data_IF_572591888512
#
_entry.id   IF_572591888512
#
_cell.length_a   1.000
_cell.length_b   1.000
_cell.length_c   1.000
_cell.angle_alpha   90.00
_cell.angle_beta   90.00
_cell.angle_gamma   90.00
#
_symmetry.space_group_name_H-M   'P 1'
#
loop_
_entity.id
_entity.type
_entity.pdbx_description
1 polymer ?
2 non-polymer ?
3 non-polymer ?
4 water ?
#
# COMPACT_ATOMS: atom_id res chain seq x y z
N UNK A 19 -7.68 2.05 -19.11
CA UNK A 19 -6.19 2.07 -18.92
C UNK A 19 -5.68 1.27 -17.73
N UNK A 20 -6.42 1.25 -16.63
CA UNK A 20 -6.02 0.48 -15.46
C UNK A 20 -7.25 -0.22 -14.88
N UNK A 21 -7.80 -1.15 -15.63
CA UNK A 21 -8.99 -1.78 -15.21
C UNK A 21 -8.84 -3.25 -14.91
N UNK A 22 -7.80 -3.94 -15.43
CA UNK A 22 -7.68 -5.36 -15.14
C UNK A 22 -6.31 -5.69 -14.55
N UNK A 23 -6.31 -6.68 -13.68
CA UNK A 23 -5.10 -7.16 -13.06
C UNK A 23 -4.69 -8.50 -13.67
N UNK A 24 -3.41 -8.59 -14.05
CA UNK A 24 -2.81 -9.77 -14.56
C UNK A 24 -1.69 -10.27 -13.66
N UNK A 25 -1.36 -11.55 -13.74
CA UNK A 25 -0.19 -12.10 -13.07
C UNK A 25 1.06 -11.34 -13.55
N UNK A 26 1.84 -10.79 -12.64
CA UNK A 26 3.01 -10.02 -13.02
C UNK A 26 4.07 -10.90 -13.71
N UNK A 27 4.10 -12.18 -13.33
CA UNK A 27 5.11 -13.09 -13.84
C UNK A 27 4.85 -13.62 -15.23
N UNK A 28 3.60 -13.67 -15.68
CA UNK A 28 3.31 -14.29 -16.96
C UNK A 28 2.23 -13.65 -17.77
N UNK A 29 1.38 -12.80 -17.15
CA UNK A 29 0.30 -12.20 -17.88
C UNK A 29 -1.08 -12.77 -17.80
N UNK A 30 -1.20 -13.93 -17.16
CA UNK A 30 -2.49 -14.54 -16.93
C UNK A 30 -3.54 -13.50 -16.41
N UNK A 31 -4.73 -13.49 -16.98
CA UNK A 31 -5.79 -12.61 -16.47
C UNK A 31 -6.26 -13.11 -15.09
N UNK A 32 -6.31 -12.24 -14.08
CA UNK A 32 -6.64 -12.64 -12.70
C UNK A 32 -7.85 -11.92 -12.11
N UNK A 33 -7.88 -10.59 -12.14
CA UNK A 33 -9.03 -9.88 -11.60
C UNK A 33 -9.24 -8.48 -12.23
N UNK A 34 -10.11 -7.66 -11.62
CA UNK A 34 -10.48 -6.38 -12.21
C UNK A 34 -10.58 -5.37 -11.05
N UNK A 35 -10.29 -4.11 -11.33
CA UNK A 35 -10.40 -3.07 -10.33
C UNK A 35 -11.86 -2.96 -9.82
N UNK A 36 -12.81 -3.20 -10.71
CA UNK A 36 -14.21 -3.16 -10.38
C UNK A 36 -14.63 -4.18 -9.35
N UNK A 37 -13.80 -5.18 -9.16
CA UNK A 37 -14.11 -6.28 -8.25
C UNK A 37 -13.39 -6.17 -6.92
N UNK A 38 -12.71 -5.07 -6.68
CA UNK A 38 -12.14 -4.80 -5.35
C UNK A 38 -13.25 -4.75 -4.30
N UNK A 39 -12.92 -5.28 -3.13
CA UNK A 39 -13.88 -5.48 -2.04
C UNK A 39 -13.35 -4.87 -0.75
N UNK A 40 -13.93 -3.74 -0.32
CA UNK A 40 -13.63 -3.24 1.02
C UNK A 40 -14.09 -4.20 2.12
N UNK A 41 -13.13 -4.91 2.73
CA UNK A 41 -13.38 -5.81 3.89
C UNK A 41 -12.97 -5.07 5.16
N UNK A 42 -13.90 -4.97 6.11
CA UNK A 42 -13.62 -4.19 7.30
C UNK A 42 -13.39 -2.71 7.04
N UNK A 43 -13.78 -2.21 5.87
CA UNK A 43 -13.63 -0.77 5.53
C UNK A 43 -12.54 -0.38 4.52
N UNK A 44 -11.61 -1.27 4.25
CA UNK A 44 -10.51 -1.02 3.28
C UNK A 44 -10.35 -2.27 2.43
N UNK A 45 -10.08 -2.10 1.13
CA UNK A 45 -9.77 -3.27 0.30
C UNK A 45 -8.31 -3.73 0.56
N UNK A 46 -7.48 -2.87 1.18
CA UNK A 46 -6.07 -3.19 1.48
C UNK A 46 -5.84 -3.61 2.95
N UNK A 47 -5.15 -4.73 3.15
CA UNK A 47 -4.80 -5.27 4.47
C UNK A 47 -3.35 -5.77 4.49
N UNK A 48 -2.55 -5.36 5.47
CA UNK A 48 -1.15 -5.79 5.52
C UNK A 48 -0.94 -6.73 6.69
N UNK A 49 -0.33 -7.87 6.42
CA UNK A 49 -0.39 -9.01 7.32
C UNK A 49 0.95 -9.70 7.26
N UNK A 50 1.25 -10.52 8.25
CA UNK A 50 2.42 -11.37 8.19
C UNK A 50 2.05 -12.80 8.44
N UNK A 51 2.72 -13.68 7.76
CA UNK A 51 2.63 -15.11 8.13
C UNK A 51 3.59 -15.53 9.27
N UNK A 52 3.48 -16.80 9.75
CA UNK A 52 4.34 -17.22 10.84
C UNK A 52 5.84 -17.17 10.52
N UNK A 53 6.20 -17.22 9.25
CA UNK A 53 7.59 -17.01 8.84
C UNK A 53 8.01 -15.54 8.76
N UNK A 54 7.14 -14.61 9.17
CA UNK A 54 7.47 -13.20 9.20
C UNK A 54 7.38 -12.45 7.87
N UNK A 55 6.96 -13.12 6.82
CA UNK A 55 6.81 -12.47 5.52
C UNK A 55 5.65 -11.52 5.57
N UNK A 56 5.86 -10.28 5.15
CA UNK A 56 4.81 -9.29 5.09
C UNK A 56 4.14 -9.35 3.73
N UNK A 57 2.81 -9.24 3.70
CA UNK A 57 2.06 -9.23 2.42
C UNK A 57 1.09 -8.03 2.42
N UNK A 58 1.04 -7.32 1.30
CA UNK A 58 0.09 -6.21 1.14
C UNK A 58 -1.03 -6.84 0.35
N UNK A 59 -2.11 -7.18 1.03
CA UNK A 59 -3.20 -7.96 0.44
C UNK A 59 -4.32 -7.00 0.01
N UNK A 60 -4.74 -7.17 -1.22
CA UNK A 60 -5.95 -6.50 -1.77
C UNK A 60 -7.06 -7.57 -1.82
N UNK A 61 -8.22 -7.23 -1.25
CA UNK A 61 -9.37 -8.11 -1.26
C UNK A 61 -10.22 -7.84 -2.50
N UNK A 62 -10.58 -8.93 -3.16
CA UNK A 62 -11.40 -8.93 -4.36
C UNK A 62 -12.57 -9.86 -4.14
N UNK A 63 -13.75 -9.44 -4.56
CA UNK A 63 -14.88 -10.35 -4.46
C UNK A 63 -14.80 -11.55 -5.41
N UNK A 64 -14.05 -11.38 -6.51
CA UNK A 64 -13.97 -12.32 -7.59
C UNK A 64 -12.58 -12.29 -8.21
N UNK A 65 -12.15 -13.44 -8.71
CA UNK A 65 -10.89 -13.58 -9.44
C UNK A 65 -11.03 -14.81 -10.31
N UNK A 66 -10.18 -14.89 -11.33
CA UNK A 66 -10.15 -16.00 -12.24
C UNK A 66 -8.69 -16.35 -12.53
N UNK A 67 -8.48 -17.45 -13.24
CA UNK A 67 -7.14 -17.82 -13.73
C UNK A 67 -6.20 -18.32 -12.66
N UNK A 68 -6.76 -18.60 -11.49
CA UNK A 68 -5.99 -19.12 -10.37
C UNK A 68 -6.15 -20.62 -10.31
N UNK A 69 -5.32 -21.25 -9.50
CA UNK A 69 -5.49 -22.66 -9.14
C UNK A 69 -5.44 -22.70 -7.62
N UNK A 70 -6.54 -23.18 -7.01
CA UNK A 70 -6.69 -23.23 -5.55
C UNK A 70 -6.20 -24.55 -5.08
N UNK A 71 -5.25 -24.52 -4.14
CA UNK A 71 -4.47 -25.69 -3.76
C UNK A 71 -4.98 -26.30 -2.46
N UNK A 72 -5.25 -27.60 -2.49
CA UNK A 72 -5.58 -28.36 -1.28
C UNK A 72 -6.93 -28.03 -0.73
N UNK A 73 -7.09 -28.28 0.56
CA UNK A 73 -8.34 -28.07 1.24
C UNK A 73 -8.14 -26.90 2.23
N UNK A 74 -9.23 -26.22 2.59
CA UNK A 74 -9.11 -25.03 3.44
C UNK A 74 -8.59 -25.28 4.82
N UNK A 75 -8.00 -24.23 5.38
CA UNK A 75 -7.48 -24.31 6.70
C UNK A 75 -7.83 -23.03 7.44
N UNK A 76 -8.16 -23.13 8.69
CA UNK A 76 -8.38 -21.94 9.55
C UNK A 76 -7.12 -21.47 10.27
N UNK A 77 -6.04 -22.25 10.17
CA UNK A 77 -4.82 -21.96 10.96
C UNK A 77 -4.22 -20.64 10.53
N UNK A 78 -4.00 -19.75 11.50
CA UNK A 78 -3.37 -18.43 11.29
C UNK A 78 -4.16 -17.53 10.36
N UNK A 79 -5.43 -17.81 10.17
CA UNK A 79 -6.21 -17.01 9.25
C UNK A 79 -6.24 -15.54 9.65
N UNK A 80 -6.00 -14.67 8.66
CA UNK A 80 -5.99 -13.22 8.87
C UNK A 80 -7.36 -12.59 8.91
N UNK A 81 -8.42 -13.33 8.53
CA UNK A 81 -9.75 -12.73 8.46
C UNK A 81 -10.67 -13.59 9.27
N UNK A 82 -11.29 -13.03 10.28
CA UNK A 82 -12.03 -13.77 11.25
C UNK A 82 -13.19 -14.51 10.62
N UNK A 83 -13.28 -15.80 10.93
CA UNK A 83 -14.37 -16.63 10.43
C UNK A 83 -14.08 -17.31 9.12
N UNK A 84 -12.97 -16.98 8.45
CA UNK A 84 -12.61 -17.57 7.16
C UNK A 84 -11.47 -18.57 7.22
N UNK A 85 -11.63 -19.61 6.42
CA UNK A 85 -10.64 -20.59 6.17
C UNK A 85 -10.04 -20.33 4.81
N UNK A 86 -8.76 -20.63 4.67
CA UNK A 86 -8.07 -20.28 3.45
C UNK A 86 -7.49 -21.42 2.68
N UNK A 87 -7.32 -21.19 1.38
CA UNK A 87 -6.57 -22.07 0.49
C UNK A 87 -5.59 -21.20 -0.28
N UNK A 88 -4.41 -21.72 -0.49
CA UNK A 88 -3.39 -21.05 -1.34
C UNK A 88 -3.94 -20.91 -2.76
N UNK A 89 -3.75 -19.71 -3.33
CA UNK A 89 -4.16 -19.43 -4.71
C UNK A 89 -2.88 -19.17 -5.52
N UNK A 90 -2.59 -20.08 -6.43
CA UNK A 90 -1.50 -19.92 -7.39
C UNK A 90 -2.06 -19.37 -8.71
N UNK A 91 -1.21 -18.67 -9.45
CA UNK A 91 -1.49 -18.37 -10.83
C UNK A 91 -1.70 -19.73 -11.51
N UNK A 92 -2.84 -19.93 -12.18
CA UNK A 92 -3.10 -21.17 -12.85
C UNK A 92 -2.22 -21.47 -14.04
N UNK A 93 -1.59 -20.44 -14.57
CA UNK A 93 -0.74 -20.54 -15.71
C UNK A 93 0.72 -20.86 -15.28
N UNK A 94 1.33 -20.00 -14.47
CA UNK A 94 2.75 -20.13 -14.17
C UNK A 94 3.08 -20.66 -12.76
N UNK A 95 2.11 -20.76 -11.87
CA UNK A 95 2.33 -21.28 -10.54
C UNK A 95 2.80 -20.27 -9.52
N UNK A 96 2.94 -19.02 -9.90
CA UNK A 96 3.29 -17.94 -8.94
C UNK A 96 2.30 -17.85 -7.80
N UNK A 97 2.81 -17.73 -6.56
CA UNK A 97 1.88 -17.56 -5.45
C UNK A 97 1.26 -16.18 -5.45
N UNK A 98 -0.02 -16.06 -5.82
CA UNK A 98 -0.67 -14.80 -5.94
C UNK A 98 -1.50 -14.37 -4.74
N UNK A 99 -1.83 -15.30 -3.88
CA UNK A 99 -2.58 -15.00 -2.68
C UNK A 99 -3.31 -16.19 -2.13
N UNK A 100 -4.53 -15.94 -1.69
CA UNK A 100 -5.37 -16.97 -1.02
C UNK A 100 -6.83 -16.79 -1.38
N UNK A 101 -7.58 -17.89 -1.38
CA UNK A 101 -9.00 -17.87 -1.44
C UNK A 101 -9.57 -18.17 -0.03
N UNK A 102 -10.50 -17.34 0.38
CA UNK A 102 -11.14 -17.44 1.69
C UNK A 102 -12.59 -17.93 1.51
N UNK A 103 -12.98 -18.85 2.38
CA UNK A 103 -14.30 -19.41 2.39
C UNK A 103 -14.73 -19.80 3.79
N UNK A 104 -15.95 -20.29 3.91
CA UNK A 104 -16.45 -20.74 5.19
C UNK A 104 -16.92 -19.66 6.18
N UNK A 105 -16.90 -18.40 5.74
CA UNK A 105 -17.27 -17.27 6.59
C UNK A 105 -18.63 -16.71 6.26
N UNK A 106 -18.82 -15.43 6.53
CA UNK A 106 -20.14 -14.77 6.47
C UNK A 106 -20.04 -13.35 5.86
N UNK A 107 -20.90 -13.07 4.89
CA UNK A 107 -21.12 -11.72 4.34
C UNK A 107 -19.78 -11.00 4.00
N UNK A 108 -19.06 -11.49 2.99
CA UNK A 108 -19.42 -12.61 2.13
C UNK A 108 -18.96 -13.97 2.65
N UNK A 109 -19.58 -15.03 2.13
CA UNK A 109 -19.05 -16.38 2.44
C UNK A 109 -17.63 -16.61 1.95
N UNK A 110 -17.30 -16.06 0.78
CA UNK A 110 -16.01 -16.25 0.17
C UNK A 110 -15.44 -14.95 -0.44
N UNK A 111 -14.12 -14.88 -0.57
CA UNK A 111 -13.49 -13.79 -1.31
C UNK A 111 -12.05 -14.19 -1.60
N UNK A 112 -11.32 -13.34 -2.34
CA UNK A 112 -9.91 -13.56 -2.63
C UNK A 112 -9.06 -12.47 -2.00
N UNK A 113 -7.94 -12.91 -1.42
CA UNK A 113 -6.96 -11.96 -0.91
C UNK A 113 -5.72 -12.12 -1.73
N UNK A 114 -5.44 -11.13 -2.58
CA UNK A 114 -4.36 -11.21 -3.54
C UNK A 114 -3.24 -10.27 -3.16
N UNK A 115 -2.00 -10.71 -3.44
CA UNK A 115 -0.82 -9.92 -3.07
C UNK A 115 -0.55 -8.84 -4.14
N UNK A 116 -0.68 -7.59 -3.76
CA UNK A 116 -0.74 -6.51 -4.72
C UNK A 116 0.46 -6.45 -5.66
N UNK A 117 1.64 -6.65 -5.10
CA UNK A 117 2.84 -6.49 -5.88
C UNK A 117 3.13 -7.69 -6.78
N UNK A 118 2.28 -8.71 -6.74
CA UNK A 118 2.46 -9.84 -7.63
C UNK A 118 1.50 -9.77 -8.83
N UNK A 119 0.78 -8.65 -8.93
CA UNK A 119 -0.13 -8.37 -10.03
C UNK A 119 0.36 -7.15 -10.82
N UNK A 120 0.00 -7.12 -12.09
CA UNK A 120 0.20 -5.95 -12.94
C UNK A 120 -1.12 -5.42 -13.37
N UNK A 121 -1.31 -4.11 -13.28
CA UNK A 121 -2.55 -3.45 -13.63
C UNK A 121 -2.50 -2.79 -15.01
N UNK A 122 -3.59 -2.86 -15.80
CA UNK A 122 -3.51 -2.35 -17.13
C UNK A 122 -4.86 -2.39 -17.84
N UNK A 123 -4.86 -2.03 -19.10
CA UNK A 123 -6.12 -1.86 -19.83
C UNK A 123 -6.88 -3.19 -20.09
N UNK A 124 -8.21 -3.14 -20.17
CA UNK A 124 -9.01 -4.37 -20.47
C UNK A 124 -8.74 -4.99 -21.85
N UNK B 21 18.06 11.06 -0.14
CA UNK B 21 18.69 10.45 -1.35
C UNK B 21 18.07 10.95 -2.66
N UNK B 22 18.80 10.70 -3.75
CA UNK B 22 18.37 11.10 -5.06
C UNK B 22 18.38 9.92 -6.01
N UNK B 23 17.61 10.05 -7.07
CA UNK B 23 17.53 9.06 -8.10
C UNK B 23 18.18 9.61 -9.33
N UNK B 24 19.18 8.88 -9.84
CA UNK B 24 19.91 9.26 -11.03
C UNK B 24 19.53 8.34 -12.17
N UNK B 25 19.68 8.82 -13.39
CA UNK B 25 19.58 7.96 -14.56
C UNK B 25 20.63 6.86 -14.42
N UNK B 26 20.20 5.61 -14.49
CA UNK B 26 21.14 4.51 -14.38
C UNK B 26 22.18 4.47 -15.51
N UNK B 27 21.78 4.88 -16.70
CA UNK B 27 22.68 4.84 -17.86
C UNK B 27 23.77 5.90 -17.81
N UNK B 28 23.45 7.15 -17.46
CA UNK B 28 24.47 8.23 -17.56
C UNK B 28 24.74 9.00 -16.26
N UNK B 29 23.97 8.75 -15.21
CA UNK B 29 24.18 9.39 -13.94
C UNK B 29 23.52 10.74 -13.69
N UNK B 30 22.86 11.30 -14.69
CA UNK B 30 22.17 12.56 -14.47
C UNK B 30 21.16 12.47 -13.36
N UNK B 31 21.12 13.50 -12.52
CA UNK B 31 20.13 13.55 -11.40
C UNK B 31 18.75 13.78 -12.04
N UNK B 32 17.78 12.97 -11.62
CA UNK B 32 16.43 12.99 -12.15
C UNK B 32 15.37 13.34 -11.12
N UNK B 33 15.40 12.71 -9.95
CA UNK B 33 14.38 13.04 -8.95
C UNK B 33 14.90 12.72 -7.56
N UNK B 34 14.06 12.92 -6.54
CA UNK B 34 14.48 12.88 -5.14
C UNK B 34 13.52 12.00 -4.41
N UNK B 35 14.02 11.28 -3.41
CA UNK B 35 13.16 10.57 -2.53
C UNK B 35 12.10 11.45 -1.86
N UNK B 36 12.43 12.70 -1.55
CA UNK B 36 11.49 13.65 -0.91
C UNK B 36 10.25 13.85 -1.79
N UNK B 37 10.40 13.58 -3.08
CA UNK B 37 9.31 13.84 -4.05
C UNK B 37 8.47 12.60 -4.37
N UNK B 38 8.76 11.49 -3.69
CA UNK B 38 7.92 10.30 -3.91
C UNK B 38 6.48 10.65 -3.62
N UNK B 39 5.60 10.13 -4.45
CA UNK B 39 4.19 10.52 -4.45
C UNK B 39 3.31 9.26 -4.40
N UNK B 40 2.62 9.03 -3.27
CA UNK B 40 1.76 7.86 -3.23
C UNK B 40 0.40 8.02 -3.97
N UNK B 41 0.41 7.95 -5.31
CA UNK B 41 -0.83 7.93 -6.11
C UNK B 41 -1.64 6.67 -5.84
N UNK B 42 -2.90 6.84 -5.46
CA UNK B 42 -3.78 5.73 -5.08
C UNK B 42 -3.35 4.92 -3.85
N UNK B 43 -2.58 5.54 -2.96
CA UNK B 43 -2.12 4.88 -1.73
C UNK B 43 -0.70 4.31 -1.81
N UNK B 44 -0.08 4.29 -2.99
CA UNK B 44 1.24 3.64 -3.12
C UNK B 44 2.08 4.39 -4.11
N UNK B 45 3.36 4.58 -3.82
CA UNK B 45 4.23 5.15 -4.85
C UNK B 45 4.65 4.14 -5.94
N UNK B 46 4.62 2.84 -5.65
CA UNK B 46 4.87 1.79 -6.66
C UNK B 46 3.59 1.27 -7.31
N UNK B 47 3.66 1.18 -8.63
CA UNK B 47 2.60 0.67 -9.46
C UNK B 47 3.22 -0.25 -10.50
N UNK B 48 2.89 -1.54 -10.44
CA UNK B 48 3.23 -2.49 -11.50
C UNK B 48 2.11 -2.46 -12.51
N UNK B 49 2.49 -2.19 -13.74
CA UNK B 49 1.51 -1.89 -14.82
C UNK B 49 1.88 -2.62 -16.12
N UNK B 50 0.91 -2.76 -17.00
CA UNK B 50 1.19 -3.27 -18.34
C UNK B 50 0.54 -2.37 -19.41
N UNK B 51 1.21 -2.24 -20.54
CA UNK B 51 0.65 -1.45 -21.67
C UNK B 51 -0.13 -2.36 -22.64
N UNK B 52 -0.77 -1.78 -23.68
CA UNK B 52 -1.53 -2.59 -24.57
C UNK B 52 -0.70 -3.60 -25.39
N UNK B 53 0.59 -3.35 -25.53
CA UNK B 53 1.51 -4.28 -26.20
C UNK B 53 1.95 -5.43 -25.25
N UNK B 54 1.54 -5.34 -23.98
CA UNK B 54 1.82 -6.41 -23.03
C UNK B 54 3.14 -6.25 -22.30
N UNK B 55 3.80 -5.13 -22.45
CA UNK B 55 5.03 -4.90 -21.74
C UNK B 55 4.69 -4.52 -20.29
N UNK B 56 5.43 -5.07 -19.33
CA UNK B 56 5.18 -4.84 -17.90
C UNK B 56 6.23 -3.92 -17.37
N UNK B 57 5.82 -2.91 -16.61
CA UNK B 57 6.72 -1.93 -16.00
C UNK B 57 6.43 -1.81 -14.53
N UNK B 58 7.47 -1.57 -13.75
CA UNK B 58 7.34 -1.20 -12.35
C UNK B 58 7.70 0.26 -12.18
N UNK B 59 6.66 1.05 -11.97
CA UNK B 59 6.69 2.53 -11.98
C UNK B 59 6.64 3.05 -10.57
N UNK B 60 7.53 4.00 -10.26
CA UNK B 60 7.46 4.80 -9.04
C UNK B 60 7.04 6.23 -9.37
N UNK B 61 6.05 6.74 -8.62
CA UNK B 61 5.50 8.08 -8.86
C UNK B 61 6.28 9.14 -8.05
N UNK B 62 6.62 10.23 -8.74
CA UNK B 62 7.31 11.38 -8.16
C UNK B 62 6.58 12.67 -8.56
N UNK B 63 6.51 13.60 -7.62
CA UNK B 63 5.80 14.85 -7.83
C UNK B 63 6.46 15.75 -8.87
N UNK B 64 7.79 15.75 -8.87
CA UNK B 64 8.61 16.56 -9.75
C UNK B 64 9.76 15.69 -10.25
N UNK B 65 10.40 16.18 -11.30
CA UNK B 65 11.66 15.57 -11.78
C UNK B 65 12.36 16.63 -12.54
N UNK B 66 13.60 16.35 -12.87
CA UNK B 66 14.40 17.22 -13.69
C UNK B 66 15.29 16.41 -14.60
N UNK B 67 15.81 17.04 -15.63
CA UNK B 67 16.81 16.40 -16.43
C UNK B 67 16.23 15.47 -17.49
N UNK B 68 14.90 15.40 -17.59
CA UNK B 68 14.26 14.62 -18.62
C UNK B 68 13.96 15.45 -19.88
N UNK B 69 13.53 14.76 -20.93
CA UNK B 69 12.96 15.35 -22.14
C UNK B 69 11.73 14.60 -22.49
N UNK B 70 10.62 15.33 -22.52
CA UNK B 70 9.32 14.79 -22.83
C UNK B 70 9.08 14.87 -24.33
N UNK B 71 8.61 13.76 -24.90
CA UNK B 71 8.50 13.61 -26.34
C UNK B 71 7.04 13.46 -26.73
N UNK B 72 6.63 14.16 -27.77
CA UNK B 72 5.30 13.94 -28.37
C UNK B 72 4.22 14.72 -27.66
N UNK B 73 2.99 14.62 -28.15
CA UNK B 73 1.85 15.33 -27.59
C UNK B 73 1.25 14.44 -26.52
N UNK B 74 0.64 15.04 -25.49
CA UNK B 74 0.06 14.15 -24.49
C UNK B 74 -1.04 13.24 -25.07
N UNK B 75 -1.18 12.04 -24.50
CA UNK B 75 -2.20 11.07 -24.90
C UNK B 75 -3.04 10.73 -23.69
N UNK B 76 -4.37 10.71 -23.88
CA UNK B 76 -5.27 10.17 -22.88
C UNK B 76 -5.47 8.65 -23.00
N UNK B 77 -5.00 8.04 -24.07
CA UNK B 77 -5.27 6.60 -24.31
C UNK B 77 -4.50 5.71 -23.37
N UNK B 78 -5.21 4.77 -22.77
CA UNK B 78 -4.63 3.73 -21.95
C UNK B 78 -3.85 4.27 -20.77
N UNK B 79 -4.18 5.46 -20.27
CA UNK B 79 -3.47 6.00 -19.14
C UNK B 79 -3.60 5.11 -17.92
N UNK B 80 -2.48 4.84 -17.25
CA UNK B 80 -2.51 4.11 -15.98
C UNK B 80 -3.11 4.92 -14.82
N UNK B 81 -3.32 6.21 -15.01
CA UNK B 81 -3.80 7.10 -13.93
C UNK B 81 -4.98 7.89 -14.46
N UNK B 82 -6.17 7.51 -13.99
CA UNK B 82 -7.42 8.09 -14.49
C UNK B 82 -7.38 9.59 -14.30
N UNK B 83 -7.78 10.29 -15.35
CA UNK B 83 -7.85 11.72 -15.35
C UNK B 83 -6.58 12.41 -15.78
N UNK B 84 -5.55 11.63 -16.14
CA UNK B 84 -4.31 12.19 -16.62
C UNK B 84 -4.00 11.73 -18.05
N UNK B 85 -3.35 12.61 -18.79
CA UNK B 85 -2.76 12.31 -20.08
C UNK B 85 -1.28 12.17 -19.86
N UNK B 86 -0.62 11.40 -20.71
CA UNK B 86 0.79 11.09 -20.53
C UNK B 86 1.62 11.38 -21.76
N UNK B 87 2.89 11.61 -21.48
CA UNK B 87 3.93 11.82 -22.49
C UNK B 87 5.10 10.97 -22.09
N UNK B 88 5.78 10.38 -23.04
CA UNK B 88 6.99 9.61 -22.77
C UNK B 88 8.12 10.53 -22.26
N UNK B 89 8.86 10.05 -21.27
CA UNK B 89 9.99 10.81 -20.66
C UNK B 89 11.27 10.08 -20.91
N UNK B 90 12.17 10.71 -21.66
CA UNK B 90 13.54 10.21 -21.81
C UNK B 90 14.48 10.99 -20.91
N UNK B 91 15.60 10.36 -20.52
CA UNK B 91 16.70 11.14 -19.98
C UNK B 91 17.16 12.17 -21.05
N UNK B 92 17.22 13.44 -20.66
CA UNK B 92 17.61 14.52 -21.51
C UNK B 92 19.04 14.46 -21.96
N UNK B 93 19.87 13.82 -21.13
CA UNK B 93 21.30 13.75 -21.40
C UNK B 93 21.70 12.59 -22.31
N UNK B 94 21.14 11.41 -22.06
CA UNK B 94 21.55 10.18 -22.77
C UNK B 94 20.46 9.48 -23.58
N UNK B 95 19.21 9.90 -23.43
CA UNK B 95 18.11 9.31 -24.18
C UNK B 95 17.46 8.07 -23.62
N UNK B 96 17.95 7.52 -22.50
CA UNK B 96 17.31 6.36 -21.89
C UNK B 96 15.82 6.65 -21.63
N UNK B 97 14.95 5.68 -21.90
CA UNK B 97 13.52 5.80 -21.56
C UNK B 97 13.32 5.59 -20.07
N UNK B 98 13.03 6.66 -19.32
CA UNK B 98 12.92 6.59 -17.87
C UNK B 98 11.53 6.54 -17.35
N UNK B 99 10.54 6.84 -18.18
CA UNK B 99 9.16 6.73 -17.78
C UNK B 99 8.21 7.64 -18.56
N UNK B 100 7.30 8.27 -17.84
CA UNK B 100 6.25 9.11 -18.41
C UNK B 100 5.96 10.29 -17.51
N UNK B 101 5.52 11.37 -18.13
CA UNK B 101 4.96 12.51 -17.43
C UNK B 101 3.45 12.51 -17.55
N UNK B 102 2.76 12.88 -16.48
CA UNK B 102 1.32 12.86 -16.41
C UNK B 102 0.85 14.29 -16.16
N UNK B 103 -0.21 14.71 -16.84
CA UNK B 103 -0.73 16.07 -16.68
C UNK B 103 -2.24 16.05 -16.87
N UNK B 104 -2.86 17.12 -16.43
CA UNK B 104 -4.27 17.35 -16.78
C UNK B 104 -5.19 17.08 -15.62
N UNK B 105 -4.71 16.43 -14.59
CA UNK B 105 -5.56 16.21 -13.40
C UNK B 105 -5.61 17.45 -12.53
N UNK B 106 -6.34 17.37 -11.41
CA UNK B 106 -6.13 18.27 -10.26
C UNK B 106 -5.43 17.50 -9.11
N UNK B 107 -4.79 18.23 -8.21
CA UNK B 107 -4.13 17.64 -7.01
C UNK B 107 -3.55 16.24 -7.22
N UNK B 108 -2.36 16.16 -7.83
CA UNK B 108 -1.54 17.23 -8.43
C UNK B 108 -1.81 17.35 -9.93
N UNK B 109 -1.63 18.54 -10.49
CA UNK B 109 -1.88 18.70 -11.92
C UNK B 109 -0.87 17.96 -12.74
N UNK B 110 0.33 17.78 -12.21
CA UNK B 110 1.52 17.21 -12.87
C UNK B 110 2.21 16.19 -11.97
N UNK B 111 2.68 15.08 -12.52
CA UNK B 111 3.60 14.18 -11.82
C UNK B 111 4.26 13.26 -12.83
N UNK B 112 5.20 12.47 -12.36
CA UNK B 112 5.96 11.56 -13.16
C UNK B 112 5.80 10.14 -12.66
N UNK B 113 5.70 9.21 -13.60
CA UNK B 113 5.83 7.79 -13.31
C UNK B 113 7.10 7.27 -13.92
N UNK B 114 8.08 7.01 -13.07
CA UNK B 114 9.42 6.65 -13.56
C UNK B 114 9.71 5.16 -13.31
N UNK B 115 10.42 4.55 -14.26
CA UNK B 115 10.71 3.12 -14.22
C UNK B 115 11.86 2.87 -13.21
N UNK B 116 11.53 2.27 -12.08
CA UNK B 116 12.45 2.13 -10.96
C UNK B 116 13.74 1.43 -11.38
N UNK B 117 13.63 0.43 -12.22
CA UNK B 117 14.82 -0.32 -12.67
C UNK B 117 15.77 0.51 -13.52
N UNK B 118 15.30 1.60 -14.09
CA UNK B 118 16.12 2.49 -14.92
C UNK B 118 16.75 3.64 -14.17
N UNK B 119 16.54 3.68 -12.85
CA UNK B 119 17.09 4.69 -12.02
C UNK B 119 18.04 4.05 -11.03
N UNK B 120 18.93 4.86 -10.50
CA UNK B 120 19.85 4.43 -9.49
C UNK B 120 19.71 5.38 -8.30
N UNK B 121 19.38 4.82 -7.14
CA UNK B 121 19.25 5.63 -5.93
C UNK B 121 20.59 5.75 -5.23
N UNK B 122 20.91 6.94 -4.72
CA UNK B 122 22.14 7.17 -4.02
C UNK B 122 22.13 8.47 -3.25
N UNK B 123 23.19 8.73 -2.49
CA UNK B 123 23.30 10.00 -1.77
C UNK B 123 23.31 11.22 -2.64
N UNK B 124 22.72 12.30 -2.13
CA UNK B 124 22.66 13.59 -2.82
C UNK B 124 24.00 14.07 -3.39
N UNK C 19 -4.06 -15.41 13.56
CA UNK C 19 -3.26 -14.73 12.51
C UNK C 19 -3.17 -13.23 12.65
N UNK C 20 -4.02 -12.64 13.50
CA UNK C 20 -3.92 -11.21 13.76
C UNK C 20 -3.80 -10.82 15.27
N UNK C 21 -2.85 -11.43 15.99
CA UNK C 21 -2.68 -11.16 17.44
C UNK C 21 -1.46 -10.30 17.84
N UNK C 22 -0.46 -10.17 16.94
CA UNK C 22 0.66 -9.25 17.13
C UNK C 22 0.56 -8.16 16.09
N UNK C 23 0.79 -6.93 16.52
CA UNK C 23 0.75 -5.77 15.65
C UNK C 23 2.14 -5.24 15.46
N UNK C 24 2.47 -4.95 14.20
CA UNK C 24 3.81 -4.47 13.83
C UNK C 24 3.72 -3.28 12.93
N UNK C 25 4.81 -2.53 12.85
CA UNK C 25 4.96 -1.44 11.87
C UNK C 25 4.79 -1.99 10.44
N UNK C 26 3.83 -1.41 9.68
CA UNK C 26 3.56 -1.79 8.30
C UNK C 26 4.78 -1.61 7.37
N UNK C 27 5.55 -0.59 7.65
CA UNK C 27 6.69 -0.23 6.78
C UNK C 27 7.91 -1.10 6.98
N UNK C 28 8.22 -1.49 8.22
CA UNK C 28 9.45 -2.22 8.49
C UNK C 28 9.30 -3.50 9.33
N UNK C 29 8.14 -3.69 9.97
CA UNK C 29 7.88 -4.93 10.72
C UNK C 29 8.22 -4.88 12.20
N UNK C 30 8.72 -3.73 12.67
CA UNK C 30 9.03 -3.56 14.10
C UNK C 30 7.84 -4.04 14.92
N UNK C 31 8.08 -4.88 15.91
CA UNK C 31 7.03 -5.28 16.88
C UNK C 31 6.59 -4.09 17.74
N UNK C 32 5.26 -3.86 17.79
CA UNK C 32 4.72 -2.70 18.52
C UNK C 32 3.78 -3.10 19.68
N UNK C 33 2.77 -3.92 19.41
CA UNK C 33 1.85 -4.33 20.47
C UNK C 33 1.16 -5.66 20.18
N UNK C 34 0.13 -6.00 20.98
CA UNK C 34 -0.46 -7.34 20.98
C UNK C 34 -1.94 -7.20 21.22
N UNK C 35 -2.72 -8.12 20.64
CA UNK C 35 -4.17 -8.17 20.87
C UNK C 35 -4.48 -8.20 22.38
N UNK C 36 -3.68 -8.93 23.15
CA UNK C 36 -3.82 -9.01 24.61
C UNK C 36 -3.82 -7.65 25.33
N UNK C 37 -3.23 -6.62 24.72
CA UNK C 37 -3.10 -5.32 25.36
C UNK C 37 -4.14 -4.33 24.81
N UNK C 38 -5.04 -4.81 23.97
CA UNK C 38 -6.07 -3.93 23.43
C UNK C 38 -7.02 -3.46 24.54
N UNK C 39 -7.46 -2.21 24.47
CA UNK C 39 -8.53 -1.71 25.33
C UNK C 39 -9.86 -1.76 24.56
N UNK C 40 -10.79 -2.66 24.96
CA UNK C 40 -12.11 -2.73 24.30
C UNK C 40 -13.12 -1.65 24.75
N UNK C 41 -13.88 -1.11 23.80
CA UNK C 41 -15.06 -0.25 24.07
C UNK C 41 -16.32 -0.95 23.55
N UNK C 46 -11.80 -1.18 16.50
CA UNK C 46 -11.13 0.06 16.18
C UNK C 46 -12.08 1.26 16.26
N UNK C 47 -11.59 2.38 16.83
CA UNK C 47 -12.35 3.65 16.88
C UNK C 47 -12.18 4.40 15.56
N UNK C 48 -13.28 4.70 14.86
CA UNK C 48 -13.21 5.52 13.65
C UNK C 48 -13.18 7.00 14.07
N UNK C 49 -12.08 7.71 13.76
CA UNK C 49 -11.93 9.13 14.12
C UNK C 49 -11.58 9.99 12.90
N UNK C 50 -11.80 11.30 13.04
CA UNK C 50 -11.54 12.28 11.97
C UNK C 50 -10.65 13.41 12.48
N UNK C 51 -9.57 13.69 11.77
CA UNK C 51 -8.68 14.79 12.14
C UNK C 51 -9.32 16.09 11.67
N UNK C 52 -8.74 17.25 12.02
CA UNK C 52 -9.42 18.51 11.73
C UNK C 52 -9.65 18.73 10.21
N UNK C 53 -8.82 18.10 9.37
CA UNK C 53 -8.92 18.18 7.91
C UNK C 53 -10.03 17.33 7.30
N UNK C 54 -10.60 16.41 8.10
CA UNK C 54 -11.60 15.45 7.61
C UNK C 54 -11.02 14.07 7.27
N UNK C 55 -9.71 13.90 7.45
CA UNK C 55 -9.06 12.64 7.12
C UNK C 55 -9.40 11.57 8.16
N UNK C 56 -9.76 10.38 7.66
CA UNK C 56 -10.25 9.29 8.52
C UNK C 56 -9.11 8.44 9.06
N UNK C 57 -9.18 8.13 10.35
CA UNK C 57 -8.26 7.18 10.97
C UNK C 57 -9.12 6.17 11.71
N UNK C 58 -8.79 4.89 11.55
CA UNK C 58 -9.33 3.84 12.42
C UNK C 58 -8.23 3.56 13.43
N UNK C 59 -8.51 3.87 14.69
CA UNK C 59 -7.52 3.83 15.76
C UNK C 59 -7.81 2.62 16.67
N UNK C 60 -6.75 1.85 16.94
CA UNK C 60 -6.78 0.79 17.97
C UNK C 60 -6.16 1.39 19.23
N UNK C 61 -6.78 1.19 20.40
CA UNK C 61 -6.21 1.64 21.65
C UNK C 61 -5.56 0.48 22.40
N UNK C 62 -4.33 0.67 22.88
CA UNK C 62 -3.58 -0.37 23.59
C UNK C 62 -3.14 0.19 24.94
N UNK C 63 -3.15 -0.64 25.98
CA UNK C 63 -2.65 -0.20 27.29
C UNK C 63 -1.12 -0.19 27.32
N UNK C 64 -0.50 -1.05 26.50
CA UNK C 64 0.95 -1.16 26.42
C UNK C 64 1.43 -1.25 24.99
N UNK C 65 2.66 -0.80 24.76
CA UNK C 65 3.29 -0.91 23.46
C UNK C 65 4.81 -0.84 23.65
N UNK C 66 5.53 -1.19 22.59
CA UNK C 66 6.99 -1.16 22.61
C UNK C 66 7.48 -0.73 21.29
N UNK C 67 8.78 -0.42 21.24
CA UNK C 67 9.43 -0.18 19.96
C UNK C 67 9.05 1.14 19.29
N UNK C 68 8.37 2.02 20.04
CA UNK C 68 8.05 3.33 19.53
C UNK C 68 9.07 4.32 20.01
N UNK C 69 9.00 5.50 19.41
CA UNK C 69 9.72 6.63 19.91
C UNK C 69 8.72 7.78 20.05
N UNK C 70 8.60 8.30 21.27
CA UNK C 70 7.63 9.35 21.57
C UNK C 70 8.33 10.72 21.46
N UNK C 71 7.70 11.64 20.74
CA UNK C 71 8.36 12.90 20.35
C UNK C 71 7.67 14.12 20.94
N UNK C 72 8.47 15.08 21.40
CA UNK C 72 7.98 16.40 21.82
C UNK C 72 7.18 16.44 23.11
N UNK C 73 6.67 17.62 23.43
CA UNK C 73 5.78 17.81 24.59
C UNK C 73 4.33 17.44 24.23
N UNK C 74 3.51 17.04 25.23
CA UNK C 74 2.12 16.66 24.93
C UNK C 74 1.24 17.81 24.47
N UNK C 75 0.17 17.48 23.73
CA UNK C 75 -0.79 18.47 23.24
C UNK C 75 -2.25 18.04 23.50
N UNK C 76 -3.10 19.00 23.83
CA UNK C 76 -4.54 18.76 23.95
C UNK C 76 -5.36 19.03 22.70
N UNK C 77 -4.75 19.60 21.66
CA UNK C 77 -5.49 20.08 20.46
C UNK C 77 -6.20 18.95 19.68
N UNK C 78 -7.49 19.17 19.40
CA UNK C 78 -8.36 18.16 18.74
C UNK C 78 -8.14 16.69 19.22
N UNK C 79 -7.92 16.52 20.52
CA UNK C 79 -7.74 15.18 21.11
C UNK C 79 -9.04 14.39 20.94
N UNK C 80 -8.95 13.18 20.40
CA UNK C 80 -10.14 12.37 20.14
C UNK C 80 -10.70 11.72 21.38
N UNK C 81 -9.90 11.71 22.46
CA UNK C 81 -10.33 11.07 23.71
C UNK C 81 -10.38 12.09 24.84
N UNK C 82 -11.55 12.17 25.46
CA UNK C 82 -11.84 13.22 26.44
C UNK C 82 -10.91 13.10 27.65
N UNK C 83 -10.27 14.21 28.00
CA UNK C 83 -9.43 14.30 29.19
C UNK C 83 -8.02 13.75 28.99
N UNK C 84 -7.63 13.64 27.72
CA UNK C 84 -6.34 13.08 27.35
C UNK C 84 -5.55 14.03 26.43
N UNK C 85 -4.26 14.18 26.73
CA UNK C 85 -3.31 14.90 25.88
C UNK C 85 -2.50 13.86 25.09
N UNK C 86 -2.03 14.23 23.91
CA UNK C 86 -1.30 13.28 23.07
C UNK C 86 0.11 13.73 22.70
N UNK C 87 0.95 12.72 22.44
CA UNK C 87 2.32 12.87 21.98
C UNK C 87 2.49 11.98 20.74
N UNK C 88 3.27 12.42 19.77
CA UNK C 88 3.41 11.66 18.52
C UNK C 88 4.23 10.39 18.79
N UNK C 89 3.75 9.26 18.27
CA UNK C 89 4.48 7.97 18.38
C UNK C 89 5.00 7.52 17.00
N UNK C 90 6.33 7.48 16.86
CA UNK C 90 6.96 6.95 15.65
C UNK C 90 7.44 5.56 15.87
N UNK C 91 7.49 4.78 14.83
CA UNK C 91 8.28 3.56 14.87
C UNK C 91 9.77 3.85 15.23
N UNK C 92 10.28 3.18 16.26
CA UNK C 92 11.65 3.42 16.70
C UNK C 92 12.70 2.84 15.74
N UNK C 93 12.26 1.98 14.84
CA UNK C 93 13.14 1.31 13.89
C UNK C 93 13.26 2.06 12.58
N UNK C 94 12.15 2.53 12.05
CA UNK C 94 12.17 3.19 10.73
C UNK C 94 11.69 4.62 10.71
N UNK C 95 11.09 5.09 11.80
CA UNK C 95 10.60 6.48 11.86
C UNK C 95 9.18 6.73 11.35
N UNK C 96 8.50 5.70 10.83
CA UNK C 96 7.06 5.84 10.41
C UNK C 96 6.13 6.34 11.51
N UNK C 97 5.18 7.20 11.16
CA UNK C 97 4.26 7.74 12.15
C UNK C 97 3.17 6.70 12.38
N UNK C 98 3.17 6.07 13.55
CA UNK C 98 2.22 4.95 13.79
C UNK C 98 1.03 5.38 14.59
N UNK C 99 1.12 6.51 15.27
CA UNK C 99 -0.01 6.98 16.04
C UNK C 99 0.38 7.95 17.13
N UNK C 100 -0.26 7.79 18.29
CA UNK C 100 -0.04 8.70 19.42
C UNK C 100 -0.04 7.99 20.76
N UNK C 101 0.64 8.62 21.73
CA UNK C 101 0.59 8.20 23.13
C UNK C 101 -0.30 9.20 23.87
N UNK C 102 -1.25 8.70 24.64
CA UNK C 102 -2.16 9.56 25.41
C UNK C 102 -1.85 9.55 26.90
N UNK C 103 -2.01 10.71 27.54
CA UNK C 103 -1.80 10.78 28.99
C UNK C 103 -2.63 11.91 29.62
N UNK C 104 -2.69 11.89 30.95
CA UNK C 104 -3.42 12.90 31.72
C UNK C 104 -4.76 12.44 32.28
N UNK C 105 -5.26 11.29 31.82
CA UNK C 105 -6.62 10.84 32.18
C UNK C 105 -6.72 9.93 33.39
N UNK C 106 -7.80 9.16 33.44
CA UNK C 106 -8.06 8.21 34.53
C UNK C 106 -8.76 6.97 33.97
N UNK C 107 -8.37 5.79 34.47
CA UNK C 107 -8.98 4.52 34.06
C UNK C 107 -9.05 4.41 32.52
N UNK C 108 -7.89 4.31 31.85
CA UNK C 108 -6.51 4.37 32.35
C UNK C 108 -5.90 5.76 32.23
N UNK C 109 -4.84 6.00 33.00
CA UNK C 109 -4.12 7.26 32.94
C UNK C 109 -3.41 7.46 31.60
N UNK C 110 -2.94 6.37 31.02
CA UNK C 110 -2.21 6.41 29.75
C UNK C 110 -2.60 5.24 28.85
N UNK C 111 -2.44 5.43 27.54
CA UNK C 111 -2.61 4.37 26.55
C UNK C 111 -2.01 4.83 25.22
N UNK C 112 -1.91 3.91 24.26
CA UNK C 112 -1.46 4.21 22.93
C UNK C 112 -2.65 4.12 21.98
N UNK C 113 -2.79 5.14 21.14
CA UNK C 113 -3.78 5.13 20.06
C UNK C 113 -3.05 4.98 18.74
N UNK C 114 -3.17 3.79 18.13
CA UNK C 114 -2.38 3.51 16.93
C UNK C 114 -3.25 3.38 15.68
N UNK C 115 -2.72 3.87 14.56
CA UNK C 115 -3.48 3.94 13.30
C UNK C 115 -3.45 2.58 12.62
N UNK C 116 -4.65 2.02 12.41
CA UNK C 116 -4.78 0.68 11.80
C UNK C 116 -4.04 0.55 10.47
N UNK C 117 -4.10 1.58 9.64
CA UNK C 117 -3.55 1.51 8.29
C UNK C 117 -2.04 1.77 8.26
N UNK C 118 -1.44 1.92 9.44
CA UNK C 118 0.02 2.03 9.59
C UNK C 118 0.62 0.78 10.22
N UNK C 119 -0.21 -0.24 10.46
CA UNK C 119 0.19 -1.45 11.13
C UNK C 119 -0.09 -2.65 10.24
N UNK C 120 0.62 -3.71 10.54
CA UNK C 120 0.38 -4.99 9.95
C UNK C 120 0.12 -5.98 11.12
N UNK C 121 -0.68 -7.00 10.87
CA UNK C 121 -0.98 -7.96 11.91
C UNK C 121 -0.53 -9.33 11.53
N UNK C 122 -0.12 -10.08 12.55
CA UNK C 122 0.41 -11.43 12.39
C UNK C 122 0.18 -12.33 13.60
N UNK C 123 0.50 -13.62 13.47
CA UNK C 123 0.29 -14.58 14.54
C UNK C 123 1.29 -14.37 15.68
N UNK C 124 0.95 -14.90 16.87
CA UNK C 124 1.85 -14.78 18.04
C UNK C 124 3.21 -15.32 17.67
#
# INVERSE_FOLDING_TARGET
>A
AMPLDAGGQNSTQMVLAPGASIFRCRQCGQTISRRDWLLPMGGDHEHVVFNPAGMIFRVWCFSLAQGLRLIGAPSGEFSWFKGYDWTIALCGQCGSHLGWHYEGGSQPQTFFGLIKDRLAEGPAD
>B
AMPLDAGGQNSTQMVLAPGASIFRCRQCGQTISRRDWLLPMGGDHEHVVFNPAGMIFRVWCFSLAQGLRLIGAPSGEFSWFKGYDWTIALCGQCGSHLGWHYEGGSQPQTFFGLIKDRLAEGPAD
>C
AMPLDAGGQNSTQMVLAPGASIFRCRQCGQTISRRDWLLPMGGDHEHVVFNPAGMIFRVWCFSLAQGLRLIGAPSGEFSWFKGYDWTIALCGQCGSHLGWHYEGGSQPQTFFGLIKDRLAEGPAD
#
